data_IF_350012683295
#
_entry.id   IF_350012683295
#
_cell.length_a   1.000
_cell.length_b   1.000
_cell.length_c   1.000
_cell.angle_alpha   90.00
_cell.angle_beta   90.00
_cell.angle_gamma   90.00
#
_symmetry.space_group_name_H-M   'P 1'
#
loop_
_entity.id
_entity.type
_entity.pdbx_description
1 polymer ?
#
# COMPACT_ATOMS: atom_id res chain seq x y z
N UNK A 1 42.37 -28.30 56.90
CA UNK A 1 42.13 -27.71 55.66
C UNK A 1 40.90 -27.50 55.14
N UNK A 2 40.04 -26.70 54.84
CA UNK A 2 38.78 -26.71 54.35
C UNK A 2 39.32 -25.58 52.86
N UNK A 3 38.67 -26.94 51.86
CA UNK A 3 38.91 -26.28 50.33
C UNK A 3 37.39 -25.62 49.69
N UNK A 4 37.79 -24.23 50.00
CA UNK A 4 36.69 -23.55 49.30
C UNK A 4 36.51 -23.39 47.55
N UNK A 5 35.43 -24.06 47.49
CA UNK A 5 35.08 -23.88 45.74
C UNK A 5 34.58 -22.67 45.78
N UNK A 6 35.37 -21.75 44.77
CA UNK A 6 34.62 -20.55 44.03
C UNK A 6 33.81 -20.84 43.28
N UNK A 7 32.20 -20.70 42.93
CA UNK A 7 31.67 -20.88 41.75
C UNK A 7 31.68 -19.59 41.26
N UNK A 8 32.56 -19.70 40.29
CA UNK A 8 32.48 -18.09 38.85
C UNK A 8 30.77 -18.26 38.57
N UNK A 9 30.32 -17.02 38.74
CA UNK A 9 28.68 -16.96 37.82
C UNK A 9 29.25 -16.16 36.57
N UNK A 10 29.22 -16.77 35.92
CA UNK A 10 29.24 -16.64 33.95
C UNK A 10 27.70 -16.12 33.90
N UNK A 11 27.87 -14.59 33.93
CA UNK A 11 26.33 -13.59 33.53
C UNK A 11 26.53 -13.65 31.69
N UNK A 12 25.62 -14.33 31.67
CA UNK A 12 25.53 -14.88 30.18
C UNK A 12 24.48 -13.62 29.83
N UNK A 13 25.18 -12.12 29.15
CA UNK A 13 24.10 -11.16 28.87
C UNK A 13 23.57 -11.23 27.09
N UNK A 14 22.61 -12.05 27.62
CA UNK A 14 21.75 -12.43 26.23
C UNK A 14 21.13 -11.06 25.52
N UNK A 15 21.94 -10.33 24.80
CA UNK A 15 21.72 -8.92 23.92
C UNK A 15 20.47 -9.49 23.47
N UNK A 16 19.22 -8.66 24.00
CA UNK A 16 18.26 -8.65 23.58
C UNK A 16 18.62 -7.67 22.31
N UNK A 17 18.11 -8.11 21.24
CA UNK A 17 17.91 -7.14 19.90
C UNK A 17 16.95 -5.91 20.21
N UNK A 18 17.36 -4.84 20.26
CA UNK A 18 15.96 -3.76 20.53
C UNK A 18 15.71 -3.39 19.33
N UNK A 19 14.67 -3.46 19.44
CA UNK A 19 13.75 -3.24 18.31
C UNK A 19 14.01 -1.53 17.95
N UNK A 20 14.24 -1.41 16.41
CA UNK A 20 14.12 -0.37 15.62
C UNK A 20 13.15 0.48 15.89
N UNK A 21 13.52 2.09 16.58
CA UNK A 21 12.06 2.90 17.06
C UNK A 21 11.81 3.37 15.82
N UNK A 22 10.06 3.72 15.41
CA UNK A 22 9.74 4.36 14.71
C UNK A 22 10.31 5.30 13.56
N UNK A 23 11.05 6.26 14.24
CA UNK A 23 11.41 7.31 13.28
C UNK A 23 13.17 6.84 12.97
N UNK A 24 13.49 5.56 13.18
CA UNK A 24 14.71 4.67 12.89
C UNK A 24 14.38 4.29 11.57
N UNK A 25 12.58 3.72 11.27
CA UNK A 25 12.70 2.63 10.32
C UNK A 25 11.72 3.93 9.24
N UNK A 26 11.01 4.95 9.61
CA UNK A 26 10.71 6.08 8.70
C UNK A 26 12.21 6.84 7.44
N UNK A 27 12.96 6.35 8.10
CA UNK A 27 14.42 6.98 7.46
C UNK A 27 14.78 6.31 6.43
N UNK A 28 14.75 4.57 6.62
CA UNK A 28 14.00 3.67 4.96
C UNK A 28 13.53 4.18 3.60
N UNK A 29 12.54 5.28 4.16
CA UNK A 29 11.43 5.88 3.15
C UNK A 29 12.38 6.97 2.81
N UNK A 30 13.31 7.94 3.48
CA UNK A 30 13.93 8.94 2.97
C UNK A 30 14.62 9.04 1.83
N UNK A 31 13.99 10.21 0.95
CA UNK A 31 14.63 10.79 -0.18
C UNK A 31 14.37 12.33 -0.29
N UNK A 32 15.47 12.72 -1.47
CA UNK A 32 15.19 14.12 -1.77
C UNK A 32 13.95 14.27 -2.87
N UNK A 33 13.00 15.24 -2.17
CA UNK A 33 12.03 15.44 -2.61
C UNK A 33 12.18 16.84 -4.27
N UNK A 34 13.39 17.00 -3.96
CA UNK A 34 13.94 18.05 -5.38
C UNK A 34 14.37 17.27 -6.52
N UNK A 35 14.66 15.71 -6.59
CA UNK A 35 15.09 15.59 -7.35
C UNK A 35 14.07 15.64 -8.65
N UNK A 36 13.89 15.75 -10.00
CA UNK A 36 13.12 16.01 -11.16
C UNK A 36 12.22 14.66 -11.07
N UNK A 37 10.73 14.61 -11.66
CA UNK A 37 10.36 13.74 -11.54
C UNK A 37 10.66 13.11 -13.15
N UNK A 38 10.80 13.78 -14.16
CA UNK A 38 11.50 13.53 -14.97
C UNK A 38 10.11 12.58 -15.73
N UNK A 39 9.33 12.93 -16.07
CA UNK A 39 7.46 12.67 -15.77
C UNK A 39 7.68 12.31 -17.47
N UNK A 40 7.27 11.13 -18.49
CA UNK A 40 6.64 10.64 -19.59
C UNK A 40 5.46 10.42 -19.32
N UNK A 41 5.12 10.96 -19.98
CA UNK A 41 3.52 10.92 -20.32
C UNK A 41 2.66 10.62 -21.91
N UNK A 42 2.18 9.91 -22.20
CA UNK A 42 1.88 9.09 -23.50
C UNK A 42 0.08 9.33 -23.42
N UNK A 43 -0.90 9.84 -23.89
CA UNK A 43 -1.95 9.75 -24.02
C UNK A 43 -2.46 8.44 -24.78
N UNK A 44 -3.51 7.80 -24.11
CA UNK A 44 -3.49 6.31 -24.59
C UNK A 44 -5.22 6.18 -24.82
N UNK A 45 -6.00 7.06 -24.45
CA UNK A 45 -7.94 6.92 -24.77
C UNK A 45 -8.42 8.70 -24.31
N UNK A 46 -9.05 9.16 -25.02
CA UNK A 46 -9.64 10.12 -24.24
C UNK A 46 -11.57 10.25 -24.66
N UNK A 47 -12.33 9.56 -23.79
CA UNK A 47 -13.71 9.31 -23.73
C UNK A 47 -14.06 9.47 -22.47
N UNK A 48 -15.77 9.92 -22.50
CA UNK A 48 -16.61 9.75 -21.76
C UNK A 48 -16.43 10.42 -20.36
N UNK A 49 -15.94 11.69 -20.78
CA UNK A 49 -14.96 12.77 -19.63
C UNK A 49 -13.97 12.94 -19.23
N UNK A 50 -12.86 11.81 -19.17
CA UNK A 50 -11.54 11.43 -18.35
C UNK A 50 -10.17 11.81 -19.90
N UNK A 51 -9.60 11.62 -19.60
CA UNK A 51 -8.54 11.17 -20.18
C UNK A 51 -7.76 9.96 -19.40
N UNK A 52 -7.04 8.86 -20.36
CA UNK A 52 -6.09 7.52 -19.94
C UNK A 52 -4.75 8.45 -20.40
N UNK A 53 -3.68 8.09 -19.30
CA UNK A 53 -1.91 8.34 -19.68
C UNK A 53 -1.69 6.71 -19.28
N UNK A 54 -0.80 6.66 -20.32
CA UNK A 54 0.55 5.99 -19.60
C UNK A 54 1.69 6.36 -19.17
N UNK A 55 2.17 6.55 -18.31
CA UNK A 55 3.54 7.18 -17.18
C UNK A 55 4.44 6.41 -16.98
N UNK A 56 5.66 7.21 -17.09
CA UNK A 56 6.58 6.82 -16.17
C UNK A 56 7.49 8.05 -15.56
N UNK A 57 7.65 7.95 -14.37
CA UNK A 57 8.28 8.72 -13.22
C UNK A 57 9.77 8.54 -12.82
N UNK A 58 10.34 8.97 -12.62
CA UNK A 58 11.68 8.72 -11.23
C UNK A 58 11.36 8.84 -9.80
N UNK A 59 12.19 7.48 -9.58
CA UNK A 59 11.98 7.25 -8.47
C UNK A 59 13.79 7.38 -7.72
N UNK A 60 14.03 8.17 -6.55
CA UNK A 60 15.33 7.76 -6.09
C UNK A 60 15.45 6.46 -5.55
N UNK A 61 16.79 6.17 -5.90
CA UNK A 61 16.99 4.46 -5.42
C UNK A 61 17.04 3.26 -6.62
N UNK A 62 16.02 3.60 -7.18
CA UNK A 62 15.35 2.81 -8.23
C UNK A 62 14.89 3.37 -9.69
N UNK A 63 15.81 3.71 -10.74
CA UNK A 63 15.13 3.75 -12.03
C UNK A 63 13.79 4.70 -11.85
N UNK A 64 12.83 3.96 -13.02
CA UNK A 64 11.80 4.08 -13.14
C UNK A 64 10.45 3.84 -12.65
N UNK A 65 9.32 4.19 -12.21
CA UNK A 65 7.99 3.86 -11.98
C UNK A 65 7.11 3.94 -12.74
N UNK A 66 6.90 2.44 -13.91
CA UNK A 66 5.50 2.55 -14.35
C UNK A 66 4.04 3.13 -13.87
N UNK A 67 3.20 3.47 -14.85
CA UNK A 67 2.12 3.73 -14.20
C UNK A 67 0.85 4.02 -15.12
N UNK A 68 -0.26 4.22 -14.84
CA UNK A 68 -1.41 5.18 -15.39
C UNK A 68 -2.10 6.40 -14.41
N UNK A 69 -2.34 7.52 -15.44
CA UNK A 69 -3.04 8.62 -14.59
C UNK A 69 -4.08 8.54 -15.63
N UNK A 70 -5.29 9.01 -15.07
CA UNK A 70 -6.91 9.00 -14.99
C UNK A 70 -7.01 10.60 -14.75
N UNK A 71 -7.23 11.25 -15.61
CA UNK A 71 -7.61 12.35 -15.29
C UNK A 71 -8.85 12.93 -15.38
N UNK A 72 -9.91 13.69 -14.74
CA UNK A 72 -11.52 13.89 -15.72
C UNK A 72 -11.18 15.16 -16.50
N UNK A 73 -12.24 15.49 -17.25
CA UNK A 73 -12.38 16.63 -17.62
C UNK A 73 -13.04 17.95 -16.74
N UNK A 74 -12.88 19.01 -17.12
CA UNK A 74 -13.86 19.75 -16.61
C UNK A 74 -12.92 21.01 -15.53
N UNK A 75 -13.18 22.23 -15.24
CA UNK A 75 -11.94 23.51 -14.71
C UNK A 75 -11.92 22.61 -13.19
N UNK A 76 -11.37 23.40 -12.34
CA UNK A 76 -10.84 23.39 -11.09
C UNK A 76 -9.64 22.48 -10.28
N UNK A 77 -9.69 22.87 -9.46
CA UNK A 77 -8.15 21.51 -8.86
C UNK A 77 -9.78 20.80 -8.22
N UNK A 78 -9.20 19.40 -8.37
CA UNK A 78 -9.43 17.81 -7.95
C UNK A 78 -8.88 17.23 -6.85
N UNK A 79 -9.76 16.89 -6.37
CA UNK A 79 -9.37 15.27 -4.93
C UNK A 79 -8.07 14.25 -6.13
N UNK A 80 -7.30 13.84 -5.56
CA UNK A 80 -6.30 12.46 -6.15
C UNK A 80 -6.68 11.62 -5.22
N UNK A 81 -6.48 10.46 -6.01
CA UNK A 81 -5.92 9.03 -5.25
C UNK A 81 -4.89 8.08 -6.12
N UNK A 82 -3.89 7.38 -5.09
CA UNK A 82 -2.72 7.12 -5.14
C UNK A 82 -3.22 5.42 -5.31
N UNK A 83 -2.93 5.12 -6.02
CA UNK A 83 -3.47 3.34 -6.47
C UNK A 83 -2.35 2.81 -6.45
N UNK A 84 -2.49 1.13 -6.09
CA UNK A 84 -1.05 0.31 -6.05
C UNK A 84 -1.75 -1.15 -5.80
N UNK A 85 -1.62 -1.73 -6.86
CA UNK A 85 -2.62 -3.68 -6.86
C UNK A 85 -1.36 -4.35 -7.20
N UNK A 86 -1.45 -5.52 -6.74
CA UNK A 86 -0.57 -6.73 -6.53
C UNK A 86 -0.26 -7.10 -8.05
N UNK A 87 -1.18 -7.41 -8.65
CA UNK A 87 -1.68 -7.82 -9.96
C UNK A 87 -0.81 -7.15 -11.23
N UNK A 88 -0.39 -5.91 -11.10
CA UNK A 88 -0.34 -4.37 -11.56
C UNK A 88 -1.10 -3.36 -11.63
N UNK A 89 -0.61 -2.19 -12.09
CA UNK A 89 -1.26 -1.02 -12.22
C UNK A 89 -3.03 -0.96 -12.98
N UNK A 90 -2.48 -1.48 -14.04
CA UNK A 90 -4.26 -1.81 -15.12
C UNK A 90 -5.30 -2.38 -13.82
N UNK A 91 -5.01 -2.90 -12.85
CA UNK A 91 -6.65 -3.64 -12.32
C UNK A 91 -7.47 -2.93 -11.32
N UNK A 92 -6.65 -1.40 -10.99
CA UNK A 92 -7.68 -0.92 -10.62
C UNK A 92 -7.96 0.55 -11.31
N UNK A 93 -7.72 0.01 -12.90
CA UNK A 93 -8.59 0.87 -13.92
C UNK A 93 -9.90 0.99 -13.93
N UNK A 94 -11.04 0.24 -14.19
CA UNK A 94 -12.34 0.41 -13.70
C UNK A 94 -12.92 0.96 -12.37
N UNK A 95 -12.21 1.20 -11.28
CA UNK A 95 -12.26 2.18 -10.42
C UNK A 95 -12.11 3.42 -10.40
N UNK A 96 -10.58 3.77 -10.82
CA UNK A 96 -9.64 5.09 -11.48
C UNK A 96 -10.80 5.35 -12.42
N UNK A 97 -12.03 4.69 -13.46
CA UNK A 97 -12.65 5.52 -14.19
C UNK A 97 -13.88 6.14 -13.43
N UNK A 98 -14.28 4.90 -12.65
CA UNK A 98 -15.62 5.67 -11.79
C UNK A 98 -15.17 6.71 -11.08
N UNK A 99 -14.06 6.50 -10.79
CA UNK A 99 -13.69 7.92 -9.40
C UNK A 99 -13.53 9.00 -10.32
N UNK A 100 -12.68 9.19 -11.80
CA UNK A 100 -13.08 9.96 -12.45
C UNK A 100 -14.39 10.95 -13.00
N UNK A 101 -15.44 10.26 -13.40
CA UNK A 101 -16.78 10.36 -13.57
C UNK A 101 -17.12 11.25 -11.93
N UNK A 102 -16.58 10.99 -10.77
CA UNK A 102 -16.50 11.82 -9.65
C UNK A 102 -16.15 13.14 -9.73
N UNK A 103 -15.12 13.25 -10.02
CA UNK A 103 -14.27 14.11 -10.38
C UNK A 103 -12.84 13.72 -10.20
N UNK A 104 -12.13 13.12 -9.34
CA UNK A 104 -11.09 12.59 -9.19
C UNK A 104 -10.10 12.08 -10.13
N UNK A 105 -8.47 12.69 -9.72
CA UNK A 105 -7.77 12.45 -10.60
C UNK A 105 -7.16 11.16 -10.10
N UNK A 106 -6.92 9.90 -10.77
CA UNK A 106 -6.28 8.36 -10.31
C UNK A 106 -4.97 8.42 -10.87
N UNK A 107 -4.29 7.79 -9.90
CA UNK A 107 -2.59 7.66 -9.90
C UNK A 107 -2.15 6.20 -9.78
N UNK A 108 -2.28 5.18 -10.76
CA UNK A 108 -2.10 3.99 -10.69
C UNK A 108 -0.75 3.45 -10.79
N UNK A 109 -0.18 3.03 -9.92
CA UNK A 109 1.53 2.84 -9.62
C UNK A 109 1.18 1.61 -9.84
N UNK A 110 2.35 0.98 -10.76
CA UNK A 110 2.69 -0.61 -11.11
C UNK A 110 4.34 -0.33 -10.04
N UNK A 111 5.06 -1.45 -10.01
CA UNK A 111 6.06 -1.99 -9.71
C UNK A 111 7.44 -1.28 -10.27
N UNK A 112 8.42 -1.23 -9.34
CA UNK A 112 9.18 -0.15 -10.06
C UNK A 112 10.16 -1.29 -11.36
N UNK A 113 10.36 -1.02 -11.86
CA UNK A 113 10.45 -1.70 -13.72
C UNK A 113 12.84 -2.93 -12.93
N UNK A 114 13.34 -1.77 -12.84
CA UNK A 114 14.79 -1.59 -12.25
C UNK A 114 15.28 -2.57 -11.01
N UNK A 115 13.86 -3.51 -9.88
CA UNK A 115 15.10 -4.02 -8.79
C UNK A 115 15.31 -5.29 -9.35
N UNK A 116 16.49 -5.78 -9.30
CA UNK A 116 16.56 -7.38 -9.48
C UNK A 116 16.29 -8.38 -8.45
N UNK A 117 15.00 -9.46 -9.03
CA UNK A 117 14.99 -10.26 -8.17
C UNK A 117 16.46 -11.30 -7.31
N UNK A 118 16.32 -12.02 -6.00
CA UNK A 118 17.37 -12.57 -6.09
C UNK A 118 17.74 -12.76 -4.21
N UNK A 119 18.10 -11.87 -3.55
CA UNK A 119 18.36 -12.00 -2.61
C UNK A 119 17.48 -11.14 -1.20
N UNK A 120 17.66 -11.47 0.16
CA UNK A 120 17.09 -11.28 0.94
C UNK A 120 16.74 -9.44 1.05
N UNK A 121 18.22 -9.19 0.97
CA UNK A 121 18.10 -7.49 1.03
C UNK A 121 17.69 -7.09 -0.43
N UNK A 122 17.43 -7.48 -1.49
CA UNK A 122 17.12 -6.67 -3.16
C UNK A 122 15.38 -6.99 -2.87
N UNK A 123 14.71 -8.09 -1.87
CA UNK A 123 12.98 -8.05 -1.79
C UNK A 123 12.91 -6.77 -1.31
N UNK A 124 13.90 -6.85 0.00
CA UNK A 124 13.30 -5.64 0.89
C UNK A 124 13.59 -4.04 0.27
N UNK A 125 14.32 -3.87 -0.66
CA UNK A 125 15.06 -2.66 -1.65
C UNK A 125 14.03 -2.66 -2.30
N UNK A 126 13.25 -3.14 -2.79
CA UNK A 126 12.45 -3.49 -3.77
C UNK A 126 10.68 -2.59 -3.08
N UNK A 127 10.99 -3.46 -2.09
CA UNK A 127 9.59 -3.13 -1.29
C UNK A 127 9.69 -1.78 -0.61
N UNK A 128 11.08 -1.39 -0.22
CA UNK A 128 11.41 0.36 0.02
C UNK A 128 10.94 1.33 -1.54
N UNK A 129 11.81 0.88 -2.50
CA UNK A 129 11.33 1.54 -3.64
C UNK A 129 9.59 1.71 -3.60
N UNK A 130 9.44 0.34 -3.81
CA UNK A 130 7.98 0.81 -3.86
C UNK A 130 7.28 1.84 -2.89
N UNK A 131 7.45 1.37 -1.54
CA UNK A 131 6.94 2.94 -0.79
C UNK A 131 7.49 4.49 -1.20
N UNK A 132 8.36 4.40 -1.84
CA UNK A 132 8.89 5.75 -1.98
C UNK A 132 8.14 6.05 -3.63
N UNK A 133 8.06 5.17 -4.18
CA UNK A 133 7.05 5.24 -5.60
C UNK A 133 5.82 5.59 -5.25
N UNK A 134 4.95 5.52 -4.19
CA UNK A 134 3.71 5.74 -4.10
C UNK A 134 3.84 7.02 -3.40
N UNK A 135 4.91 7.59 -2.43
CA UNK A 135 5.27 9.01 -1.74
C UNK A 135 5.64 10.43 -3.04
N UNK A 136 6.54 9.32 -4.22
CA UNK A 136 6.48 10.43 -5.61
C UNK A 136 5.37 9.94 -6.10
N UNK A 137 4.81 9.68 -6.32
CA UNK A 137 3.25 9.53 -6.97
C UNK A 137 2.71 10.60 -6.33
N UNK A 138 2.40 10.70 -4.78
CA UNK A 138 2.04 11.79 -4.56
C UNK A 138 2.56 13.59 -4.63
N UNK A 139 4.35 13.61 -5.12
CA UNK A 139 4.98 14.59 -5.42
C UNK A 139 4.32 15.18 -6.50
N UNK A 140 4.33 13.99 -7.70
CA UNK A 140 3.72 13.88 -9.20
C UNK A 140 2.24 14.74 -8.86
N UNK A 141 1.22 13.64 -8.25
CA UNK A 141 -0.33 14.57 -7.84
C UNK A 141 0.06 15.69 -7.31
N UNK A 142 0.61 16.17 -6.53
CA UNK A 142 1.26 17.99 -5.39
C UNK A 142 1.64 18.68 -6.40
N UNK A 143 2.11 18.66 -7.60
CA UNK A 143 2.65 19.41 -8.15
C UNK A 143 1.92 19.52 -9.90
N UNK A 144 0.66 19.16 -9.55
CA UNK A 144 -0.27 18.98 -10.86
C UNK A 144 -1.26 20.39 -10.55
N UNK A 145 -1.33 21.59 -11.50
CA UNK A 145 -2.48 22.67 -11.35
C UNK A 145 -3.83 22.19 -11.23
N UNK A 146 -4.10 21.22 -11.94
CA UNK A 146 -5.60 20.61 -11.69
C UNK A 146 -5.90 19.04 -10.56
N UNK A 147 -4.73 19.44 -9.76
CA UNK A 147 -5.05 18.44 -8.05
C UNK A 147 -5.11 19.47 -6.87
N UNK A 148 -5.93 18.91 -6.07
CA UNK A 148 -5.90 19.83 -4.68
C UNK A 148 -5.57 18.60 -3.66
N UNK A 149 -3.68 18.99 -3.50
CA UNK A 149 -3.06 18.00 -2.97
C UNK A 149 -3.45 17.87 -1.34
N UNK A 150 -4.70 18.90 -0.87
CA UNK A 150 -5.26 18.97 0.64
C UNK A 150 -5.99 17.15 0.51
N UNK A 151 -6.32 16.95 -0.80
CA UNK A 151 -7.69 15.99 -0.57
C UNK A 151 -6.90 14.54 -1.54
N UNK A 152 -6.21 13.77 -1.15
CA UNK A 152 -5.21 12.96 -1.06
C UNK A 152 -5.40 11.73 -0.58
N UNK A 153 -5.65 10.22 -1.42
CA UNK A 153 -5.98 9.21 -0.64
C UNK A 153 -5.16 8.04 -1.09
N UNK A 154 -5.10 7.05 -0.24
CA UNK A 154 -4.54 5.93 -0.52
C UNK A 154 -5.10 4.64 -0.90
N UNK A 155 -4.93 4.08 -2.22
CA UNK A 155 -6.06 2.97 -2.38
C UNK A 155 -5.09 1.38 -2.39
N UNK A 156 -4.94 0.49 -1.90
CA UNK A 156 -4.10 -0.77 -1.42
C UNK A 156 -4.81 -1.96 -2.02
N UNK A 157 -4.05 -3.04 -2.80
CA UNK A 157 -4.81 -4.64 -2.80
C UNK A 157 -3.88 -5.48 -2.80
N UNK A 158 -3.92 -6.42 -1.62
CA UNK A 158 -2.38 -7.33 -1.53
C UNK A 158 -1.36 -6.94 -0.74
N UNK A 159 -0.54 -7.15 -1.85
CA UNK A 159 0.98 -6.59 -1.27
C UNK A 159 0.69 -4.71 -1.72
N UNK A 160 0.27 -3.95 -2.43
CA UNK A 160 -0.55 -2.73 -2.78
C UNK A 160 -0.97 -1.86 -1.19
N UNK A 161 -1.87 -3.08 -0.30
CA UNK A 161 -2.72 -2.29 1.00
C UNK A 161 -1.05 -2.23 2.12
N UNK A 162 -0.13 -3.49 1.48
CA UNK A 162 0.80 -3.38 2.97
C UNK A 162 1.99 -2.72 2.72
N UNK A 163 2.47 -1.84 1.35
CA UNK A 163 2.61 -0.86 0.95
C UNK A 163 1.82 0.49 1.29
N UNK A 164 1.02 0.60 1.20
CA UNK A 164 -0.31 1.91 0.97
C UNK A 164 -0.07 2.27 2.51
N UNK A 165 -0.39 1.18 3.34
CA UNK A 165 0.12 1.15 4.92
C UNK A 165 0.99 1.84 5.85
N UNK A 166 2.00 1.35 4.84
CA UNK A 166 3.77 1.99 5.35
C UNK A 166 3.62 3.42 4.82
N UNK A 167 3.38 3.59 3.67
CA UNK A 167 3.11 4.88 2.85
C UNK A 167 2.31 6.01 3.90
N UNK A 168 1.30 5.68 4.14
CA UNK A 168 0.07 6.54 4.97
C UNK A 168 0.96 6.94 6.11
N UNK A 169 1.70 5.89 6.53
CA UNK A 169 2.49 6.15 7.74
C UNK A 169 3.71 6.90 7.54
N UNK A 170 3.99 7.16 6.70
CA UNK A 170 5.46 8.16 6.98
C UNK A 170 5.07 9.28 6.13
N UNK A 171 3.84 9.28 5.38
CA UNK A 171 3.89 10.38 4.63
C UNK A 171 2.62 11.31 5.39
N UNK A 172 2.57 12.11 5.80
CA UNK A 172 1.30 13.14 6.16
C UNK A 172 0.29 13.76 5.29
N UNK A 173 0.79 13.57 3.62
CA UNK A 173 -0.06 14.34 2.83
C UNK A 173 -1.30 13.50 2.24
N UNK A 174 -1.49 12.15 2.60
CA UNK A 174 -2.58 11.45 2.54
C UNK A 174 -3.66 11.21 3.28
N UNK A 175 -4.63 11.73 3.49
CA UNK A 175 -6.28 12.03 4.06
C UNK A 175 -6.82 11.00 4.52
N UNK A 176 -6.78 9.95 3.46
CA UNK A 176 -7.45 8.88 3.99
C UNK A 176 -6.71 7.50 3.21
N UNK A 177 -6.83 6.24 3.54
CA UNK A 177 -6.60 5.07 3.11
C UNK A 177 -7.59 4.13 2.80
N UNK A 178 -7.80 3.65 1.78
CA UNK A 178 -8.41 2.08 1.63
C UNK A 178 -7.00 1.06 1.24
N UNK A 179 -7.39 -0.34 2.69
CA UNK A 179 -6.47 -1.35 2.19
C UNK A 179 -7.60 -2.80 1.60
N UNK A 180 -7.34 -3.52 0.45
CA UNK A 180 -8.17 -4.77 0.15
C UNK A 180 -7.30 -5.90 0.07
N UNK A 181 -7.95 -6.70 1.57
CA UNK A 181 -6.84 -8.02 1.50
C UNK A 181 -5.48 -7.93 1.55
N UNK A 182 -5.00 -7.20 2.61
CA UNK A 182 -3.84 -6.63 3.43
C UNK A 182 -3.58 -7.46 4.79
N UNK A 183 -2.52 -7.38 4.94
CA UNK A 183 -1.69 -8.21 5.66
C UNK A 183 -0.75 -7.31 6.55
N UNK A 184 -0.31 -7.62 8.17
CA UNK A 184 0.38 -6.85 8.89
C UNK A 184 2.19 -6.54 8.52
N UNK A 185 2.14 -7.87 7.25
CA UNK A 185 3.67 -7.71 6.31
C UNK A 185 3.80 -8.91 5.79
N UNK A 186 4.34 -9.33 5.30
CA UNK A 186 5.03 -10.29 4.20
C UNK A 186 6.42 -11.29 5.35
N UNK A 187 6.91 -10.62 5.72
CA UNK A 187 7.33 -11.46 6.65
C UNK A 187 6.79 -12.44 7.79
N UNK A 188 5.53 -12.13 8.12
CA UNK A 188 4.67 -12.73 9.09
C UNK A 188 4.16 -13.79 8.26
N UNK A 189 3.56 -12.86 7.14
CA UNK A 189 2.39 -13.69 6.09
C UNK A 189 4.04 -15.15 5.62
N UNK A 190 4.65 -15.11 5.04
CA UNK A 190 6.02 -16.35 4.64
C UNK A 190 6.01 -16.92 5.49
N UNK A 191 6.13 -16.57 7.03
CA UNK A 191 6.76 -16.92 8.27
C UNK A 191 5.64 -17.88 8.54
N UNK A 192 4.34 -17.81 8.69
CA UNK A 192 3.16 -18.66 9.44
C UNK A 192 1.93 -18.82 8.47
N UNK A 193 1.68 -18.54 7.45
CA UNK A 193 0.59 -18.50 6.40
C UNK A 193 0.57 -19.90 6.02
N UNK A 194 -0.43 -21.02 6.03
CA UNK A 194 -0.52 -22.27 5.47
C UNK A 194 -1.21 -22.31 3.88
N UNK A 195 -1.22 -20.99 3.14
CA UNK A 195 -1.56 -20.63 2.35
C UNK A 195 -0.50 -21.61 1.12
N UNK A 196 -0.86 -22.16 -0.32
CA UNK A 196 0.13 -22.62 -0.89
C UNK A 196 1.11 -21.79 -1.47
N UNK A 197 1.26 -20.61 -1.67
CA UNK A 197 2.18 -19.37 -2.26
C UNK A 197 3.01 -19.48 -0.86
N UNK A 198 2.75 -19.34 0.27
CA UNK A 198 3.34 -19.09 1.75
C UNK A 198 4.49 -20.07 1.83
N UNK A 199 3.78 -21.57 1.66
CA UNK A 199 4.44 -22.60 2.14
C UNK A 199 5.64 -23.19 0.45
N UNK A 200 4.74 -22.53 -0.60
CA UNK A 200 6.19 -22.85 -1.74
C UNK A 200 7.71 -21.95 -1.08
N UNK A 201 7.05 -20.71 -0.96
CA UNK A 201 8.45 -19.28 -0.49
C UNK A 201 9.02 -20.24 0.57
N UNK A 202 8.60 -20.46 1.84
CA UNK A 202 9.42 -21.66 2.52
C UNK A 202 10.59 -22.75 2.44
N UNK A 203 9.51 -23.56 1.41
CA UNK A 203 10.48 -24.40 0.64
C UNK A 203 11.56 -24.34 0.03
N UNK A 204 11.01 -22.84 -0.50
CA UNK A 204 12.36 -22.57 -1.38
C UNK A 204 13.56 -22.19 -1.13
N UNK A 205 13.30 -21.27 0.23
CA UNK A 205 14.48 -20.29 1.16
C UNK A 205 14.75 -21.82 2.11
N UNK A 206 14.46 -22.49 2.66
CA UNK A 206 14.79 -23.88 3.09
C UNK A 206 15.53 -22.94 4.33
N UNK A 207 17.24 -23.58 4.66
CA UNK A 207 17.57 -23.05 5.98
C UNK A 207 17.82 -21.57 5.86
N UNK A 208 17.52 -20.68 4.47
CA UNK A 208 17.72 -19.59 4.47
C UNK A 208 16.59 -18.62 5.25
N UNK A 209 15.26 -19.33 5.36
CA UNK A 209 14.14 -18.66 5.65
C UNK A 209 14.15 -17.61 7.16
N UNK A 210 14.86 -17.94 7.87
CA UNK A 210 15.10 -17.09 8.62
C UNK A 210 15.64 -16.21 8.65
N UNK A 211 16.63 -15.84 8.33
CA UNK A 211 17.74 -14.90 7.68
C UNK A 211 16.85 -13.62 6.47
N UNK A 212 16.05 -14.76 5.38
CA UNK A 212 15.08 -13.98 5.13
C UNK A 212 14.14 -12.78 5.54
N UNK A 213 13.81 -13.92 6.30
CA UNK A 213 11.91 -13.09 7.38
C UNK A 213 12.94 -12.28 8.33
N UNK A 214 14.07 -12.07 8.83
CA UNK A 214 14.95 -11.17 9.40
C UNK A 214 15.50 -9.68 8.68
N UNK A 215 15.12 -10.03 7.27
CA UNK A 215 15.49 -8.79 6.46
C UNK A 215 14.84 -8.11 5.99
N UNK A 216 13.58 -8.61 5.69
CA UNK A 216 12.33 -7.99 5.07
C UNK A 216 11.70 -7.57 6.23
N UNK A 217 11.40 -8.20 7.41
CA UNK A 217 10.91 -7.62 8.26
C UNK A 217 10.90 -5.90 8.86
N UNK A 218 11.94 -5.24 8.36
CA UNK A 218 11.54 -4.14 8.95
C UNK A 218 10.88 -2.83 8.29
N UNK A 219 10.44 -3.61 6.94
CA UNK A 219 9.25 -2.73 6.10
C UNK A 219 8.33 -3.09 6.06
N UNK A 220 7.82 -4.61 7.29
CA UNK A 220 6.33 -5.50 7.21
C UNK A 220 5.41 -3.82 7.73
N UNK A 221 4.45 -3.47 7.63
CA UNK A 221 2.79 -3.08 7.52
C UNK A 221 3.20 -2.28 9.06
N UNK A 222 2.80 -3.88 10.14
CA UNK A 222 2.75 -4.10 11.32
C UNK A 222 3.83 -2.71 12.04
N UNK A 223 5.06 -2.67 11.69
CA UNK A 223 6.00 -1.52 12.40
C UNK A 223 5.59 0.00 11.61
N UNK A 224 4.38 0.26 11.16
CA UNK A 224 4.02 1.56 10.54
C UNK A 224 2.33 1.73 11.18
N UNK A 225 1.56 1.06 11.07
CA UNK A 225 0.32 1.63 10.67
C UNK A 225 -0.16 1.93 12.06
N UNK A 226 0.07 1.52 13.29
CA UNK A 226 -0.31 1.92 14.60
C UNK A 226 0.23 2.91 14.48
N UNK A 227 1.63 3.62 14.05
CA UNK A 227 1.57 5.17 13.69
C UNK A 227 0.99 5.72 13.05
N UNK A 228 0.33 5.00 11.86
CA UNK A 228 -0.59 6.35 10.92
C UNK A 228 -1.03 7.38 11.48
N UNK A 229 -1.11 8.60 11.01
CA UNK A 229 -1.96 9.57 11.51
C UNK A 229 -3.03 9.01 11.32
N UNK A 230 -4.15 10.39 12.45
CA UNK A 230 -5.61 9.66 12.63
C UNK A 230 -6.73 9.88 11.21
N UNK A 231 -6.04 9.33 10.26
CA UNK A 231 -6.69 9.97 8.58
C UNK A 231 -7.92 8.53 8.74
N UNK A 232 -9.56 8.42 8.39
CA UNK A 232 -9.87 7.20 7.72
C UNK A 232 -9.67 6.26 7.26
N UNK A 233 -9.55 4.94 7.84
CA UNK A 233 -8.92 3.77 6.92
C UNK A 233 -10.46 3.08 6.78
N UNK A 234 -10.66 2.62 5.66
CA UNK A 234 -11.32 0.98 5.06
C UNK A 234 -10.77 0.06 5.38
N UNK A 235 -10.79 -0.96 5.65
CA UNK A 235 -10.17 -2.29 5.45
C UNK A 235 -11.34 -3.29 4.95
N UNK A 236 -11.19 -3.52 3.52
CA UNK A 236 -11.83 -4.66 3.06
C UNK A 236 -11.10 -6.11 2.69
N UNK A 237 -12.16 -7.15 3.32
CA UNK A 237 -11.68 -8.12 3.01
C UNK A 237 -12.26 -9.67 2.55
N UNK A 238 -12.46 -10.28 2.13
CA UNK A 238 -12.99 -11.46 1.86
C UNK A 238 -13.13 -12.71 2.53
N UNK A 239 -14.16 -12.88 2.57
CA UNK A 239 -14.66 -14.64 3.36
C UNK A 239 -14.03 -15.59 2.89
N UNK A 240 -13.61 -15.82 1.38
CA UNK A 240 -13.34 -16.96 0.61
C UNK A 240 -11.97 -16.48 0.04
N UNK A 241 -10.92 -15.93 0.72
CA UNK A 241 -9.54 -15.58 -0.13
C UNK A 241 -8.74 -16.52 0.86
N UNK A 242 -8.33 -17.46 -0.47
CA UNK A 242 -7.45 -18.13 -0.42
C UNK A 242 -5.58 -17.88 -0.30
N UNK A 243 -5.73 -16.32 -0.33
CA UNK A 243 -4.06 -15.69 0.26
C UNK A 243 -3.93 -15.29 1.19
N UNK A 244 -4.94 -14.43 1.97
CA UNK A 244 -5.32 -13.77 3.55
C UNK A 244 -6.24 -14.62 3.98
N UNK A 245 -5.78 -15.17 5.40
CA UNK A 245 -6.87 -15.84 6.53
C UNK A 245 -7.01 -15.20 6.90
N UNK A 246 -7.93 -15.38 7.82
CA UNK A 246 -8.86 -14.27 8.77
C UNK A 246 -8.74 -13.51 9.64
N UNK A 247 -7.86 -14.24 10.05
CA UNK A 247 -7.38 -14.18 11.42
C UNK A 247 -5.85 -12.56 11.07
N UNK A 248 -5.45 -13.16 9.99
CA UNK A 248 -4.08 -11.66 9.48
C UNK A 248 -5.00 -10.84 9.07
N UNK A 249 -6.19 -11.13 8.04
CA UNK A 249 -6.74 -9.73 8.40
C UNK A 249 -7.34 -8.69 9.24
N UNK A 250 -7.77 -9.47 10.36
CA UNK A 250 -8.55 -9.18 11.38
C UNK A 250 -7.09 -8.32 12.07
N UNK A 251 -5.73 -9.28 12.26
CA UNK A 251 -4.57 -8.51 13.03
C UNK A 251 -4.32 -7.34 12.29
N UNK A 252 -4.18 -7.08 10.82
CA UNK A 252 -4.02 -5.96 10.53
C UNK A 252 -5.04 -4.44 10.60
N UNK A 253 -6.44 -5.16 10.43
CA UNK A 253 -7.60 -3.67 11.09
C UNK A 253 -7.21 -3.64 12.65
N UNK A 254 -6.67 -4.45 13.57
CA UNK A 254 -6.80 -4.10 14.83
C UNK A 254 -4.91 -3.70 15.06
N UNK A 255 -4.25 -3.63 14.15
CA UNK A 255 -3.10 -3.02 14.72
C UNK A 255 -3.07 -1.44 14.13
N UNK A 256 -4.22 -0.94 13.41
CA UNK A 256 -4.35 0.26 12.40
C UNK A 256 -4.80 1.10 13.74
N UNK A 257 -4.28 2.20 13.95
CA UNK A 257 -5.09 3.55 15.22
C UNK A 257 -5.95 4.50 14.03
N UNK A 258 -6.70 5.33 14.62
CA UNK A 258 -7.38 6.12 14.16
C UNK A 258 -8.96 5.81 14.15
N UNK A 259 -9.76 6.46 13.67
CA UNK A 259 -11.13 6.09 12.67
C UNK A 259 -10.38 4.71 11.48
N UNK A 260 -11.32 3.77 12.15
CA UNK A 260 -11.04 2.63 10.98
C UNK A 260 -12.57 1.49 10.95
N UNK A 261 -12.65 1.35 9.98
CA UNK A 261 -13.75 -0.18 9.32
C UNK A 261 -13.05 -1.12 8.70
N UNK A 262 -13.79 -2.45 9.70
CA UNK A 262 -13.41 -3.57 8.53
C UNK A 262 -15.02 -4.11 8.25
N UNK A 263 -14.62 -4.21 6.95
CA UNK A 263 -15.83 -4.84 6.16
C UNK A 263 -15.50 -6.10 5.22
N UNK A 264 -16.37 -7.27 5.55
CA UNK A 264 -16.03 -8.85 4.87
C UNK A 264 -17.23 -8.43 3.81
N UNK A 265 -16.77 -9.42 2.93
CA UNK A 265 -17.58 -9.64 1.43
C UNK A 265 -17.33 -11.02 1.48
N UNK A 266 -18.46 -11.72 0.55
CA UNK A 266 -18.69 -13.03 0.07
C UNK A 266 -18.23 -12.62 -1.45
N UNK A 267 -16.56 -13.16 -1.23
CA UNK A 267 -16.10 -12.84 -2.74
C UNK A 267 -14.27 -13.72 -2.60
N UNK A 268 -13.62 -13.90 -3.50
CA UNK A 268 -12.34 -13.86 -3.35
C UNK A 268 -11.45 -13.01 -3.29
N UNK A 269 -9.98 -13.37 -3.62
CA UNK A 269 -8.97 -11.78 -3.21
C UNK A 269 -9.27 -10.81 -3.69
N UNK A 270 -9.37 -10.90 -4.59
CA UNK A 270 -9.98 -9.55 -5.97
C UNK A 270 -11.02 -8.32 -5.12
N UNK A 271 -11.79 -9.17 -4.07
CA UNK A 271 -12.29 -7.89 -3.46
C UNK A 271 -13.24 -7.27 -4.70
N UNK A 272 -14.07 -7.95 -5.60
CA UNK A 272 -13.99 -6.46 -6.93
C UNK A 272 -15.92 -7.29 -7.27
N UNK A 273 -16.52 -7.84 -6.03
CA UNK A 273 -17.93 -7.44 -5.83
C UNK A 273 -18.18 -6.12 -6.03
N UNK A 274 -19.65 -5.85 -6.53
CA UNK A 274 -20.39 -4.14 -6.98
C UNK A 274 -20.37 -3.89 -5.31
N UNK A 275 -21.12 -4.63 -4.18
CA UNK A 275 -21.02 -4.04 -2.69
C UNK A 275 -19.41 -3.39 -2.09
N UNK A 276 -18.54 -4.38 -2.63
CA UNK A 276 -16.91 -3.59 -2.04
C UNK A 276 -16.68 -2.54 -2.84
N UNK A 277 -17.31 -2.42 -4.06
CA UNK A 277 -16.74 -1.65 -4.84
C UNK A 277 -17.80 0.26 -4.20
N UNK A 278 -18.88 -0.49 -4.35
CA UNK A 278 -19.94 0.93 -3.90
C UNK A 278 -19.44 1.44 -2.54
N UNK A 279 -19.10 0.18 -1.31
CA UNK A 279 -18.48 0.99 -0.19
C UNK A 279 -17.28 1.74 -0.23
N UNK A 280 -16.39 1.04 -0.64
CA UNK A 280 -14.76 1.96 -1.27
C UNK A 280 -15.15 3.21 -1.89
N UNK A 281 -15.76 3.23 -2.80
CA UNK A 281 -16.03 4.61 -3.37
C UNK A 281 -17.21 5.40 -2.34
N UNK A 282 -18.27 5.20 -1.70
CA UNK A 282 -18.54 6.12 -0.37
C UNK A 282 -17.71 6.28 0.33
N UNK A 283 -17.17 5.80 0.83
CA UNK A 283 -15.95 5.89 1.91
C UNK A 283 -14.87 7.18 1.06
N UNK A 284 -14.62 7.04 0.22
CA UNK A 284 -13.74 7.96 -0.53
C UNK A 284 -14.70 9.23 -1.04
N UNK A 285 -15.70 9.09 -1.37
CA UNK A 285 -16.39 10.11 -1.08
C UNK A 285 -16.47 11.06 0.01
N UNK A 286 -16.38 10.16 1.05
CA UNK A 286 -17.11 11.16 2.22
C UNK A 286 -15.48 11.46 2.58
N UNK A 287 -14.47 10.75 2.44
CA UNK A 287 -13.01 11.05 3.02
C UNK A 287 -12.53 12.77 1.96
N UNK A 288 -12.74 12.50 0.92
CA UNK A 288 -12.66 13.84 -0.16
C UNK A 288 -13.14 14.45 -0.56
N UNK A 289 -14.52 14.48 0.28
CA UNK A 289 -15.84 15.56 -0.52
C UNK A 289 -16.38 15.51 -1.35
N UNK A 290 -16.74 14.09 -1.53
CA UNK A 290 -16.91 13.95 -3.22
C UNK A 290 -18.72 14.64 -2.93
N UNK A 291 -19.21 15.00 -4.19
CA UNK A 291 -20.80 14.86 -4.60
C UNK A 291 -21.12 14.10 -5.36
N UNK A 292 -22.20 13.72 -5.56
CA UNK A 292 -23.12 13.19 -6.67
C UNK A 292 -22.62 11.67 -6.66
N UNK A 293 -22.47 11.30 -5.77
CA UNK A 293 -22.06 9.97 -5.59
C UNK A 293 -22.78 8.80 -5.57
N UNK A 294 -24.30 8.69 -5.54
CA UNK A 294 -25.69 8.14 -5.10
C UNK A 294 -25.80 7.92 -6.80
N UNK A 295 -25.53 9.16 -7.70
CA UNK A 295 -25.62 9.49 -9.20
C UNK A 295 -25.06 8.44 -9.80
N UNK A 296 -23.41 8.37 -9.30
CA UNK A 296 -22.74 7.65 -10.21
C UNK A 296 -22.90 6.10 -9.97
N UNK A 297 -23.32 5.53 -9.10
CA UNK A 297 -23.07 4.53 -8.52
C UNK A 297 -24.59 3.61 -8.92
N UNK A 298 -25.62 4.17 -9.17
CA UNK A 298 -26.61 3.81 -9.79
C UNK A 298 -26.45 3.67 -11.27
N UNK A 299 -26.08 5.13 -11.80
CA UNK A 299 -25.53 5.15 -13.44
C UNK A 299 -24.47 3.69 -13.86
N UNK A 300 -23.74 3.75 -12.81
CA UNK A 300 -22.31 3.16 -13.58
C UNK A 300 -22.51 1.17 -12.90
N UNK A 301 -22.52 0.86 -11.55
CA UNK A 301 -22.96 -0.06 -11.25
C UNK A 301 -24.20 -0.34 -10.69
N UNK A 302 -25.33 -0.20 -10.64
CA UNK A 302 -26.67 -0.27 -10.85
C UNK A 302 -26.52 -0.43 -9.14
N UNK A 303 -26.33 -0.10 -8.33
CA UNK A 303 -26.06 0.08 -6.86
C UNK A 303 -27.01 1.29 -6.36
N UNK A 304 -28.32 1.12 -5.57
CA UNK A 304 -29.18 2.10 -4.78
C UNK A 304 -28.41 2.43 -3.57
#
# INVERSE_FOLDING_TARGET
MKCGTILTFCLILAGAAQAQSFDELVKLYDYNRTVPLNLEQKEMDARGGYRLYSIRYSVPKSGRMPGYLVVPDGPGRKPAIVWMHSGGAIQFLGDAVLMAKLGVVSLLVGQSEDTPAGTPEKSRDQMIVDIIGLRRGADLLGARDDVDSTRLAMVGHSYGAMMGAVAVSVDNRFHAGVFECGLLGMSIHIGTSPGPWATGVRKELGDGLKDFLKVIEPVDAKNYIGQAPTIPKLFQSAWYDPGVPHKDAEDFYLAATGPKVLKWYDTGHDVDDMGAIADRTRFLADALHLTKIDKVLREEIGVK
#
